data_IF_009265327581
#
_entry.id   IF_009265327581
#
_cell.length_a   1.000
_cell.length_b   1.000
_cell.length_c   1.000
_cell.angle_alpha   90.00
_cell.angle_beta   90.00
_cell.angle_gamma   90.00
#
_symmetry.space_group_name_H-M   'P 1'
#
loop_
_entity.id
_entity.type
_entity.pdbx_description
1 polymer ?
#
# COMPACT_ATOMS: atom_id res chain seq x y z
N UNK A 1 -30.58 22.94 -12.69
CA UNK A 1 -29.63 21.67 -13.59
C UNK A 1 -27.81 22.05 -13.00
N UNK A 2 -27.53 21.33 -13.21
CA UNK A 2 -26.24 20.93 -12.23
C UNK A 2 -25.02 21.77 -12.52
N UNK A 3 -23.81 22.39 -11.72
CA UNK A 3 -22.74 22.25 -11.84
C UNK A 3 -22.71 21.25 -10.75
N UNK A 4 -21.96 20.09 -11.27
CA UNK A 4 -21.05 18.93 -10.65
C UNK A 4 -19.87 19.52 -9.60
N UNK A 5 -19.94 19.36 -9.02
CA UNK A 5 -18.49 19.68 -7.85
C UNK A 5 -17.88 19.11 -8.33
N UNK A 6 -16.62 19.33 -8.85
CA UNK A 6 -15.30 18.81 -9.52
C UNK A 6 -14.07 18.28 -8.65
N UNK A 7 -14.00 18.90 -7.35
CA UNK A 7 -13.53 18.79 -6.19
C UNK A 7 -13.37 16.69 -6.18
N UNK A 8 -12.95 16.22 -7.10
CA UNK A 8 -12.89 15.10 -6.87
C UNK A 8 -11.74 14.72 -5.45
N UNK A 9 -12.51 14.19 -4.27
CA UNK A 9 -12.11 14.03 -3.14
C UNK A 9 -11.68 12.77 -3.50
N UNK A 10 -10.43 12.78 -3.64
CA UNK A 10 -9.28 11.35 -4.15
C UNK A 10 -9.23 10.65 -3.10
N UNK A 11 -9.85 9.42 -2.18
CA UNK A 11 -9.05 8.64 -1.36
C UNK A 11 -7.90 8.64 -1.91
N UNK A 12 -7.42 9.30 -0.43
CA UNK A 12 -5.89 9.23 -0.57
C UNK A 12 -5.17 7.86 -0.38
N UNK A 13 -4.75 7.22 -1.76
CA UNK A 13 -4.50 5.70 -1.76
C UNK A 13 -3.45 5.58 -2.85
N UNK A 14 -2.56 5.09 -1.97
CA UNK A 14 -1.04 4.81 -2.77
C UNK A 14 -0.68 3.28 -3.24
N UNK A 15 -0.41 3.01 -4.66
CA UNK A 15 -0.25 1.81 -5.14
C UNK A 15 1.08 1.94 -5.72
N UNK A 16 1.93 0.86 -5.83
CA UNK A 16 2.35 0.47 -6.88
C UNK A 16 3.19 -0.58 -6.86
N UNK A 17 4.61 -1.19 -7.80
CA UNK A 17 5.13 -2.54 -7.54
C UNK A 17 6.30 -2.38 -6.40
N UNK A 18 6.64 -3.51 -6.18
CA UNK A 18 8.30 -3.75 -5.73
C UNK A 18 8.44 -5.01 -5.84
N UNK A 19 9.84 -5.41 -6.46
CA UNK A 19 10.57 -6.73 -6.07
C UNK A 19 10.95 -7.01 -4.67
N UNK A 20 10.51 -7.76 -4.06
CA UNK A 20 11.49 -8.86 -2.86
C UNK A 20 12.80 -9.40 -3.19
N UNK A 21 13.70 -8.74 -2.09
CA UNK A 21 14.85 -9.24 -2.11
C UNK A 21 15.52 -10.75 -2.22
N UNK A 22 16.45 -11.58 -2.20
CA UNK A 22 17.11 -12.80 -2.27
C UNK A 22 16.52 -13.15 -0.79
N UNK A 23 15.95 -12.40 0.15
CA UNK A 23 15.61 -12.57 1.39
C UNK A 23 13.98 -13.16 1.62
N UNK A 24 13.45 -12.56 0.70
CA UNK A 24 12.11 -12.10 0.22
C UNK A 24 10.89 -10.86 1.29
N UNK A 25 12.36 -10.06 0.86
CA UNK A 25 11.35 -8.47 1.84
C UNK A 25 12.05 -7.92 1.23
N UNK A 26 11.11 -6.65 0.90
CA UNK A 26 11.19 -5.18 0.53
C UNK A 26 10.60 -4.36 1.37
N UNK A 27 10.87 -3.11 1.18
CA UNK A 27 10.92 -1.86 1.61
C UNK A 27 10.40 -1.16 0.88
N UNK A 28 9.27 -0.31 1.01
CA UNK A 28 8.51 0.43 -0.05
C UNK A 28 8.30 1.85 0.90
N UNK A 29 9.03 2.56 0.34
CA UNK A 29 9.19 4.24 0.84
C UNK A 29 7.83 5.25 0.34
N UNK A 30 6.93 5.68 0.74
CA UNK A 30 5.86 6.69 0.30
C UNK A 30 6.42 7.61 0.28
N UNK A 31 6.02 8.51 -1.11
CA UNK A 31 6.15 9.89 -1.04
C UNK A 31 6.02 10.88 0.28
N UNK A 32 7.06 11.98 1.12
CA UNK A 32 6.51 12.98 2.39
C UNK A 32 5.15 12.83 2.18
N UNK A 33 4.75 13.35 1.25
CA UNK A 33 2.97 13.59 0.93
C UNK A 33 2.46 12.65 1.90
N UNK A 34 2.75 11.42 1.54
CA UNK A 34 1.92 10.04 2.25
C UNK A 34 2.02 10.15 4.07
N UNK A 35 2.89 10.66 4.03
CA UNK A 35 2.90 10.89 5.51
C UNK A 35 1.71 11.40 5.75
N UNK A 36 0.91 12.23 5.59
CA UNK A 36 -0.42 12.40 6.29
C UNK A 36 -1.45 11.68 6.08
N UNK A 37 -0.70 9.70 5.39
CA UNK A 37 -1.92 8.92 5.86
C UNK A 37 -2.04 8.75 7.27
N UNK A 38 -3.12 9.14 7.69
CA UNK A 38 -3.59 8.77 9.15
C UNK A 38 -4.23 7.45 9.05
N UNK A 39 -3.67 6.67 10.56
CA UNK A 39 -4.64 5.15 10.43
C UNK A 39 -5.93 5.81 11.11
N UNK A 40 -6.75 4.66 10.55
CA UNK A 40 -6.30 3.44 10.42
C UNK A 40 -6.16 2.93 8.73
N UNK A 41 -5.61 2.59 8.41
CA UNK A 41 -4.91 2.50 7.43
C UNK A 41 -5.04 1.21 6.79
N UNK A 42 -5.75 0.67 5.13
CA UNK A 42 -6.33 -0.90 4.62
C UNK A 42 -4.31 -1.04 3.76
N UNK A 43 -4.22 -2.46 3.98
CA UNK A 43 -3.12 -2.79 3.22
C UNK A 43 -3.23 -3.76 2.64
N UNK A 44 -3.95 -3.87 0.63
CA UNK A 44 -4.11 -4.64 0.09
C UNK A 44 -2.65 -4.88 -0.67
N UNK A 45 -2.20 -6.46 -0.60
CA UNK A 45 -1.31 -6.77 -1.24
C UNK A 45 -1.41 -7.69 -1.66
N UNK A 46 -0.38 -7.96 -3.49
CA UNK A 46 -1.11 -8.95 -4.27
C UNK A 46 0.42 -9.59 -5.14
N UNK A 47 0.34 -10.39 -5.01
CA UNK A 47 1.45 -11.56 -5.32
C UNK A 47 1.22 -11.43 -6.98
N UNK A 48 2.39 -11.08 -8.01
CA UNK A 48 2.12 -10.65 -8.92
C UNK A 48 2.64 -12.37 -10.04
N UNK A 49 4.39 -12.64 -9.37
CA UNK A 49 4.79 -13.65 -9.98
C UNK A 49 6.67 -13.99 -9.43
N UNK A 50 6.84 -15.11 -9.03
CA UNK A 50 5.92 -15.98 -8.64
C UNK A 50 4.98 -16.10 -8.22
N UNK A 51 3.69 -16.88 -7.93
CA UNK A 51 2.95 -17.20 -6.90
C UNK A 51 2.96 -17.46 -6.10
N UNK A 52 3.04 -16.36 -4.73
CA UNK A 52 3.42 -16.35 -3.49
C UNK A 52 2.19 -15.86 -2.06
N UNK A 53 2.69 -16.09 -1.02
CA UNK A 53 2.11 -15.28 -0.02
C UNK A 53 2.77 -14.29 0.39
N UNK A 54 2.41 -12.78 -0.24
CA UNK A 54 2.87 -11.61 0.47
C UNK A 54 2.24 -11.00 1.75
N UNK A 55 3.12 -10.63 3.04
CA UNK A 55 2.20 -10.29 3.90
C UNK A 55 3.39 -8.48 4.58
N UNK A 56 2.17 -7.40 4.89
CA UNK A 56 2.73 -6.55 5.92
C UNK A 56 3.35 -7.05 7.07
N UNK A 57 4.96 -7.02 6.82
CA UNK A 57 5.72 -7.18 8.40
C UNK A 57 6.21 -6.26 8.90
N UNK A 58 6.20 -4.71 8.62
CA UNK A 58 6.38 -3.73 9.27
C UNK A 58 5.27 -2.71 8.80
N UNK A 59 4.48 -2.08 9.50
CA UNK A 59 3.32 -1.13 8.87
C UNK A 59 4.21 0.01 8.65
N UNK A 60 3.13 1.03 8.18
CA UNK A 60 3.59 2.06 7.29
C UNK A 60 4.16 3.06 8.59
N UNK A 61 5.73 3.29 8.99
CA UNK A 61 6.30 4.27 9.63
C UNK A 61 7.15 4.86 9.16
N UNK A 62 7.12 6.09 9.63
CA UNK A 62 8.27 7.46 9.02
C UNK A 62 7.91 7.19 7.05
N UNK A 63 7.02 7.10 6.56
CA UNK A 63 6.62 7.05 5.18
C UNK A 63 6.89 5.55 4.58
N UNK A 64 7.72 5.04 5.39
CA UNK A 64 8.27 3.43 4.71
C UNK A 64 7.24 2.41 5.62
N UNK A 65 6.77 1.28 4.81
CA UNK A 65 7.06 0.01 5.34
C UNK A 65 7.59 -1.19 4.74
N UNK A 66 7.38 -2.60 5.23
CA UNK A 66 8.09 -3.47 4.78
C UNK A 66 7.30 -4.13 4.48
N UNK A 67 7.40 -5.13 3.13
CA UNK A 67 6.48 -6.49 2.95
C UNK A 67 7.73 -7.58 2.82
N UNK A 68 7.07 -7.96 3.49
CA UNK A 68 7.95 -9.87 3.11
C UNK A 68 6.91 -10.73 1.84
N UNK A 69 7.76 -12.28 1.94
CA UNK A 69 6.98 -13.16 0.97
C UNK A 69 7.99 -14.30 1.52
N UNK A 70 7.16 -15.12 1.61
CA UNK A 70 7.51 -16.63 1.34
C UNK A 70 8.55 -17.28 0.34
N UNK A 71 8.74 -16.32 -0.86
CA UNK A 71 9.44 -16.76 -1.49
C UNK A 71 10.52 -15.79 -1.64
N UNK A 72 11.85 -15.84 -2.41
CA UNK A 72 12.43 -14.52 -2.72
C UNK A 72 12.25 -14.00 -4.03
N UNK A 73 12.38 -12.78 -4.79
CA UNK A 73 12.52 -12.20 -5.79
C UNK A 73 10.99 -12.37 -6.29
N UNK A 74 10.24 -12.47 -5.30
CA UNK A 74 8.84 -11.94 -5.85
C UNK A 74 8.25 -10.72 -6.22
N UNK A 75 7.32 -10.26 -7.58
CA UNK A 75 7.08 -9.16 -7.11
C UNK A 75 5.63 -9.29 -7.18
N UNK A 76 5.54 -8.37 -5.95
CA UNK A 76 3.98 -7.66 -5.15
C UNK A 76 4.00 -6.56 -5.68
N UNK A 77 2.55 -6.36 -6.38
CA UNK A 77 1.79 -4.66 -6.00
C UNK A 77 1.56 -4.64 -4.68
N UNK A 78 1.27 -3.30 -4.48
CA UNK A 78 0.59 -3.37 -3.06
C UNK A 78 -0.02 -2.19 -3.37
N UNK A 79 -1.06 -1.65 -2.59
CA UNK A 79 -1.64 -0.65 -2.23
C UNK A 79 -2.33 -0.42 -0.81
N UNK A 80 -2.59 0.83 -0.29
CA UNK A 80 -2.49 1.87 0.79
C UNK A 80 -3.29 2.86 0.42
N UNK A 81 -4.46 2.47 1.52
CA UNK A 81 -5.40 3.51 1.07
C UNK A 81 -6.00 3.28 2.48
N UNK A 82 -6.12 5.14 3.39
CA UNK A 82 -6.86 5.24 4.47
C UNK A 82 -8.26 4.42 4.13
N UNK A 83 -8.65 3.54 5.71
CA UNK A 83 -10.10 3.40 5.51
C UNK A 83 -10.99 4.47 6.01
N UNK A 84 -12.22 4.10 5.45
CA UNK A 84 -13.38 5.34 5.16
C UNK A 84 -13.92 4.25 6.67
N UNK A 85 -13.67 4.86 7.91
CA UNK A 85 -15.09 5.18 8.83
C UNK A 85 -15.71 4.98 7.98
N UNK A 86 -16.91 4.09 7.68
CA UNK A 86 -18.56 4.42 7.51
C UNK A 86 -18.70 4.24 8.82
N UNK A 87 -19.83 5.27 9.34
CA UNK A 87 -20.69 5.57 10.01
C UNK A 87 -21.47 4.71 9.96
N UNK A 88 -21.92 3.99 10.85
CA UNK A 88 -22.75 2.55 11.04
C UNK A 88 -23.72 3.51 11.70
#
# INVERSE_FOLDING_TARGET
MGTADPTASSPASYHGQVWTDGHGYATVRLPTEAGQLEPPLEYELRDLEPPSSARVTAELEDGRFTIATDQPHVKVAWRISRRKEEPR
#
